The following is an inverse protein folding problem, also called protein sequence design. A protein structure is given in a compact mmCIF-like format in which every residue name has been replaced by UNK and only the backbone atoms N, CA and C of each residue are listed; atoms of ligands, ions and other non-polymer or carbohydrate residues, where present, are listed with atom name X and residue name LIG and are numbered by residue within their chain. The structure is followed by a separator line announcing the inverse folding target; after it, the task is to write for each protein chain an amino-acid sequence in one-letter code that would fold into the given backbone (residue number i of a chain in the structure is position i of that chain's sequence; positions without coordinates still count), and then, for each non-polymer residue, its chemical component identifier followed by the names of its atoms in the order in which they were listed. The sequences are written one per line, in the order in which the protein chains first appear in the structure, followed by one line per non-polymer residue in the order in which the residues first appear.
data_IF_360100260574
#
_entry.id   IF_360100260574
#
_cell.length_a   1.000
_cell.length_b   1.000
_cell.length_c   1.000
_cell.angle_alpha   90.00
_cell.angle_beta   90.00
_cell.angle_gamma   90.00
#
_symmetry.space_group_name_H-M   'P 1'
#
loop_
_entity.id
_entity.type
_entity.pdbx_description
1 polymer ?
#
# COMPACT_ATOMS: atom_id res chain seq x y z
N UNK A 1 9.31 -28.13 -22.34
CA UNK A 1 8.95 -27.12 -22.70
C UNK A 1 8.61 -26.42 -20.98
N UNK A 2 9.33 -25.89 -20.50
CA UNK A 2 9.28 -25.28 -19.07
C UNK A 2 8.97 -23.61 -19.28
N UNK A 3 7.63 -23.32 -19.30
CA UNK A 3 7.24 -22.22 -19.06
C UNK A 3 8.05 -21.23 -18.27
N UNK A 4 8.51 -20.48 -18.19
CA UNK A 4 9.79 -19.74 -17.73
C UNK A 4 8.59 -18.88 -16.97
N UNK A 5 8.35 -18.94 -15.35
CA UNK A 5 7.39 -18.42 -14.66
C UNK A 5 7.62 -17.00 -15.12
N UNK A 6 6.93 -15.82 -15.75
CA UNK A 6 7.09 -14.99 -15.92
C UNK A 6 6.98 -14.36 -14.31
N UNK A 7 7.96 -13.94 -14.53
CA UNK A 7 8.01 -12.92 -12.36
C UNK A 7 7.50 -12.06 -12.70
N UNK A 8 6.95 -11.45 -11.98
CA UNK A 8 5.56 -10.66 -11.96
C UNK A 8 5.72 -9.53 -10.90
N UNK A 9 6.02 -8.25 -11.34
CA UNK A 9 5.19 -7.08 -10.09
C UNK A 9 3.88 -6.87 -10.61
N UNK A 10 3.57 -6.44 -9.22
CA UNK A 10 2.08 -5.90 -8.94
C UNK A 10 1.63 -4.36 -8.08
N UNK A 11 1.40 -3.71 -8.81
CA UNK A 11 0.16 -2.82 -8.63
C UNK A 11 -0.98 -2.63 -7.65
N UNK A 12 -0.95 -2.40 -6.33
CA UNK A 12 -2.58 -2.47 -5.63
C UNK A 12 -2.61 -0.97 -5.99
N UNK A 13 -4.03 -0.60 -6.23
CA UNK A 13 -4.66 0.30 -6.47
C UNK A 13 -5.75 0.46 -5.57
N UNK A 14 -5.41 0.08 -3.78
CA UNK A 14 -6.29 -0.08 -2.82
C UNK A 14 -6.79 1.43 -2.01
N UNK A 15 -5.38 2.00 -2.24
CA UNK A 15 -5.50 3.44 -1.92
C UNK A 15 -6.23 4.43 -2.47
N UNK A 16 -6.81 4.14 -3.67
CA UNK A 16 -7.53 4.97 -4.45
C UNK A 16 -8.54 4.05 -4.82
N UNK A 17 -9.40 3.24 -4.32
CA UNK A 17 -10.84 3.15 -3.97
C UNK A 17 -11.69 3.59 -2.54
N UNK A 18 -11.90 4.92 -3.00
CA UNK A 18 -12.97 5.07 -2.35
C UNK A 18 -14.12 4.23 -1.29
N UNK A 19 -14.45 3.21 -2.08
CA UNK A 19 -15.36 2.02 -1.33
C UNK A 19 -14.63 1.42 -0.40
N UNK A 20 -13.07 1.79 0.03
CA UNK A 20 -12.18 0.91 0.70
C UNK A 20 -11.85 2.31 2.13
N UNK A 21 -12.72 3.35 2.25
CA UNK A 21 -12.19 4.15 3.36
C UNK A 21 -13.69 3.81 3.77
N UNK A 22 -13.45 4.17 5.20
CA UNK A 22 -14.06 3.94 6.21
C UNK A 22 -14.50 5.16 7.13
N UNK A 23 -15.41 5.52 7.60
CA UNK A 23 -15.78 6.65 8.67
C UNK A 23 -15.63 5.96 10.14
N UNK A 24 -13.95 6.47 10.52
CA UNK A 24 -13.31 5.70 11.97
C UNK A 24 -12.78 7.05 12.28
N UNK A 25 -12.22 7.53 13.46
CA UNK A 25 -11.44 8.43 13.80
C UNK A 25 -10.63 7.98 15.10
N UNK A 26 -9.99 8.32 15.55
CA UNK A 26 -9.44 8.50 16.63
C UNK A 26 -8.81 9.04 17.89
N UNK A 27 -8.35 8.85 19.26
CA UNK A 27 -8.07 10.03 19.81
C UNK A 27 -6.18 10.20 19.41
N UNK A 28 -6.12 11.76 19.53
CA UNK A 28 -4.52 12.08 19.67
C UNK A 28 -3.17 10.92 19.87
N UNK A 29 -2.85 11.18 18.61
CA UNK A 29 -1.70 9.84 18.45
C UNK A 29 -0.46 10.21 19.80
N UNK A 30 0.43 9.64 20.38
CA UNK A 30 1.41 9.79 20.91
C UNK A 30 1.85 10.69 20.65
N UNK A 31 2.48 10.60 19.58
CA UNK A 31 3.80 11.68 18.45
C UNK A 31 3.29 12.41 18.73
N UNK A 32 2.72 13.37 18.80
CA UNK A 32 1.84 14.66 18.74
C UNK A 32 1.23 14.79 17.21
N UNK A 33 1.76 13.83 16.31
CA UNK A 33 1.31 13.97 15.16
C UNK A 33 -0.24 13.57 14.43
N UNK A 34 -1.02 14.19 13.55
CA UNK A 34 -1.99 14.35 13.08
C UNK A 34 -2.14 12.98 12.19
N UNK A 35 -3.80 11.79 12.39
CA UNK A 35 -3.71 11.22 11.56
C UNK A 35 -3.15 11.08 9.83
N UNK A 36 -3.38 12.63 9.62
CA UNK A 36 -3.42 12.91 7.85
C UNK A 36 -1.72 12.70 7.94
N UNK A 37 -0.68 13.03 8.66
CA UNK A 37 0.73 12.97 8.83
C UNK A 37 0.79 11.64 8.70
N UNK A 38 0.13 10.86 9.51
CA UNK A 38 0.67 9.37 9.69
C UNK A 38 0.46 8.83 8.38
N UNK A 39 -0.72 8.71 7.95
CA UNK A 39 -1.06 8.43 6.37
C UNK A 39 -0.19 8.93 5.40
N UNK A 40 0.73 9.96 5.42
CA UNK A 40 1.21 10.67 4.65
C UNK A 40 2.87 10.19 4.45
N UNK A 41 2.95 9.38 5.89
CA UNK A 41 4.67 8.97 6.34
C UNK A 41 4.52 7.41 5.99
N UNK A 42 3.01 7.01 5.86
CA UNK A 42 3.02 5.11 5.32
C UNK A 42 2.65 5.19 4.15
N UNK A 43 2.24 6.19 2.93
CA UNK A 43 2.32 6.34 2.01
C UNK A 43 3.71 6.75 1.03
N UNK A 44 4.60 7.35 2.14
CA UNK A 44 5.64 7.72 1.88
C UNK A 44 6.76 6.26 2.17
N UNK A 45 6.58 5.31 2.56
CA UNK A 45 7.37 4.08 3.02
C UNK A 45 8.06 4.77 4.20
N UNK A 46 7.43 5.01 4.68
CA UNK A 46 8.58 5.67 6.15
C UNK A 46 8.41 4.43 7.41
N UNK A 47 9.60 3.53 7.69
CA UNK A 47 9.47 2.59 8.75
C UNK A 47 8.99 3.50 9.86
N UNK A 48 7.61 2.67 10.46
CA UNK A 48 7.15 3.60 11.54
C UNK A 48 7.16 2.51 12.65
N UNK A 49 7.54 2.90 14.25
CA UNK A 49 6.86 2.17 15.02
C UNK A 49 5.59 1.83 15.73
N UNK A 50 4.73 0.86 16.26
CA UNK A 50 3.72 1.07 16.79
C UNK A 50 3.27 2.71 17.56
N UNK A 51 4.16 3.08 18.41
CA UNK A 51 3.71 4.29 18.73
C UNK A 51 3.11 5.40 17.80
N UNK A 52 3.18 5.35 16.26
CA UNK A 52 2.89 6.14 15.63
C UNK A 52 1.60 5.75 15.29
N UNK A 53 0.77 4.40 15.61
CA UNK A 53 -0.54 4.55 15.31
C UNK A 53 -1.39 4.31 16.08
N UNK A 54 -2.78 4.54 16.05
CA UNK A 54 -4.11 4.47 17.07
C UNK A 54 -4.18 2.72 17.12
N UNK A 55 -3.86 2.86 18.79
CA UNK A 55 -4.43 1.19 19.53
C UNK A 55 -5.58 0.83 19.21
N UNK A 56 -6.49 2.32 19.22
CA UNK A 56 -7.93 1.87 18.86
C UNK A 56 -8.75 3.03 17.90
N UNK A 57 -10.00 2.84 17.57
CA UNK A 57 -10.29 3.11 17.06
C UNK A 57 -11.93 3.06 16.54
N UNK A 58 -12.60 4.30 16.54
CA UNK A 58 -14.14 4.52 16.87
C UNK A 58 -14.81 4.58 15.47
N UNK A 59 -15.85 4.45 15.53
CA UNK A 59 -16.78 4.56 13.98
C UNK A 59 -17.55 6.39 14.77
N UNK A 60 -17.42 6.71 13.63
CA UNK A 60 -17.80 8.19 13.17
C UNK A 60 -19.05 8.52 13.99
N UNK A 61 -20.02 8.40 13.15
CA UNK A 61 -21.38 8.35 13.07
C UNK A 61 -22.42 7.53 14.19
N UNK A 62 -22.76 8.39 14.95
CA UNK A 62 -23.52 7.45 16.05
C UNK A 62 -24.80 6.99 15.35
N UNK A 63 -25.45 7.09 14.37
CA UNK A 63 -26.79 6.90 13.77
C UNK A 63 -26.19 5.17 13.26
N UNK A 64 -25.20 5.13 12.63
CA UNK A 64 -24.50 3.84 11.75
C UNK A 64 -23.53 2.67 12.36
N UNK A 65 -24.22 1.75 12.45
CA UNK A 65 -23.59 0.55 13.19
C UNK A 65 -22.20 -0.09 12.30
N UNK A 66 -21.23 -0.20 12.81
CA UNK A 66 -20.29 -0.88 11.84
C UNK A 66 -20.37 -2.25 11.89
N UNK A 67 -20.13 -3.11 10.46
CA UNK A 67 -20.56 -4.40 10.36
C UNK A 67 -18.61 -4.93 10.63
N UNK A 68 -18.84 -6.23 10.59
CA UNK A 68 -17.26 -6.72 10.24
C UNK A 68 -16.57 -5.97 9.01
N UNK A 69 -15.16 -5.28 9.03
CA UNK A 69 -14.80 -5.11 7.85
C UNK A 69 -14.14 -6.02 6.90
N UNK A 70 -13.76 -5.43 5.77
CA UNK A 70 -13.27 -6.42 4.34
C UNK A 70 -11.75 -6.39 5.30
N UNK A 71 -11.19 -6.95 4.29
CA UNK A 71 -9.36 -7.90 4.53
C UNK A 71 -8.62 -6.81 4.48
N UNK A 72 -9.22 -5.46 4.11
CA UNK A 72 -8.21 -4.52 3.63
C UNK A 72 -9.28 -3.02 3.83
N UNK A 73 -9.05 -2.19 4.47
CA UNK A 73 -9.66 -0.45 4.71
C UNK A 73 -8.99 0.40 4.93
N UNK A 74 -9.40 1.47 4.45
CA UNK A 74 -8.93 2.75 5.36
C UNK A 74 -9.10 3.60 6.31
N UNK A 75 -8.98 3.39 7.24
CA UNK A 75 -9.88 3.77 8.51
C UNK A 75 -8.74 4.76 9.32
N UNK A 76 -9.26 5.92 9.82
CA UNK A 76 -8.77 7.09 10.89
C UNK A 76 -7.36 6.97 10.27
N UNK A 77 -7.08 7.24 9.06
CA UNK A 77 -5.23 7.77 8.69
C UNK A 77 -5.07 6.05 7.96
N UNK A 78 -5.23 5.11 9.09
CA UNK A 78 -4.21 3.83 8.84
C UNK A 78 -4.41 2.68 7.74
N UNK A 79 -3.85 1.99 7.52
CA UNK A 79 -4.19 0.71 6.44
C UNK A 79 -4.53 -0.28 7.55
N UNK A 80 -5.79 -0.85 7.53
CA UNK A 80 -6.42 -1.30 8.30
C UNK A 80 -6.56 -2.86 7.47
N UNK A 81 -6.05 -4.14 8.24
CA UNK A 81 -6.26 -5.12 7.82
C UNK A 81 -6.68 -6.08 8.59
N UNK A 82 -7.55 -7.42 8.00
CA UNK A 82 -7.94 -8.26 9.13
C UNK A 82 -6.89 -9.21 9.00
N UNK A 83 -7.39 -9.98 10.18
CA UNK A 83 -5.90 -11.29 10.79
C UNK A 83 -5.96 -12.17 9.81
N UNK A 84 -6.86 -12.61 8.86
CA UNK A 84 -6.69 -13.69 7.63
C UNK A 84 -5.45 -12.65 6.80
N UNK A 85 -5.63 -11.16 6.32
CA UNK A 85 -4.93 -10.52 5.61
C UNK A 85 -3.15 -10.72 6.94
N UNK A 86 -3.26 -9.89 7.56
CA UNK A 86 -2.41 -10.07 8.60
C UNK A 86 -1.05 -11.66 8.12
N UNK A 87 -2.13 -12.46 8.69
CA UNK A 87 -1.61 -13.90 8.32
C UNK A 87 -1.14 -14.24 7.13
N UNK A 88 -1.92 -13.91 6.10
CA UNK A 88 -1.45 -13.92 4.86
C UNK A 88 0.14 -13.25 4.61
N UNK A 89 0.40 -11.84 5.38
CA UNK A 89 1.24 -11.07 5.09
C UNK A 89 2.48 -11.29 6.05
N UNK A 90 2.60 -11.99 6.58
CA UNK A 90 3.31 -12.78 7.71
C UNK A 90 3.95 -13.62 7.18
N UNK A 91 4.08 -14.33 6.08
CA UNK A 91 4.50 -15.48 5.85
C UNK A 91 5.46 -15.05 4.43
N UNK A 92 5.79 -13.83 4.21
CA UNK A 92 6.25 -13.37 3.30
C UNK A 92 7.04 -11.70 4.17
N UNK A 93 8.40 -11.68 2.93
CA UNK A 93 9.18 -11.11 3.55
C UNK A 93 8.69 -9.93 3.21
N UNK A 94 8.50 -9.08 4.06
CA UNK A 94 7.74 -7.45 4.24
C UNK A 94 8.83 -6.40 4.56
N UNK A 95 9.83 -6.63 4.46
CA UNK A 95 11.09 -6.16 4.56
C UNK A 95 11.08 -4.91 5.78
N UNK A 96 11.37 -3.60 5.74
CA UNK A 96 10.79 -2.96 6.98
C UNK A 96 9.65 -2.31 6.99
N UNK A 97 8.53 -3.01 6.47
CA UNK A 97 7.12 -2.95 6.97
C UNK A 97 6.59 -3.76 8.33
N UNK A 98 5.54 -3.08 8.93
CA UNK A 98 4.83 -3.58 9.94
C UNK A 98 3.44 -4.02 10.23
N UNK A 99 3.31 -4.88 11.25
CA UNK A 99 1.64 -4.90 11.23
C UNK A 99 1.75 -4.80 12.70
N UNK A 100 0.94 -4.12 13.28
CA UNK A 100 -0.08 -3.40 14.80
C UNK A 100 -1.26 -3.76 15.12
N UNK A 101 -1.12 -4.51 16.13
CA UNK A 101 -2.83 -5.19 16.47
C UNK A 101 -3.75 -3.71 16.55
N UNK A 102 -4.42 -3.68 16.38
CA UNK A 102 -5.47 -2.39 16.35
C UNK A 102 -7.22 -2.77 16.67
N UNK A 103 -7.60 -2.13 17.95
CA UNK A 103 -9.15 -2.45 18.36
C UNK A 103 -9.97 -1.36 17.74
N UNK A 104 -11.10 -1.94 16.87
CA UNK A 104 -12.18 -1.41 16.44
C UNK A 104 -13.51 -1.41 16.87
N UNK A 105 -13.97 -0.19 17.50
CA UNK A 105 -15.35 0.23 18.34
C UNK A 105 -16.43 0.91 17.46
N UNK A 106 -17.72 0.75 17.83
CA UNK A 106 -18.57 1.75 17.72
C UNK A 106 -18.23 2.82 18.12
N UNK A 107 -19.68 3.40 17.34
CA UNK A 107 -19.36 5.01 18.19
C UNK A 107 -19.28 5.46 19.68
N UNK A 108 -20.21 4.32 20.54
CA UNK A 108 -20.04 4.15 21.88
C UNK A 108 -18.87 3.94 22.72
N UNK A 109 -18.09 3.27 21.73
CA UNK A 109 -16.53 3.37 22.17
C UNK A 109 -16.02 2.28 22.88
N UNK A 110 -17.39 1.37 23.63
CA UNK A 110 -17.44 0.64 24.07
C UNK A 110 -17.16 -1.08 23.41
N UNK A 111 -18.56 -1.02 22.26
CA UNK A 111 -18.96 -2.54 21.69
C UNK A 111 -17.86 -2.35 20.91
N UNK A 112 -17.60 -3.68 20.48
CA UNK A 112 -16.36 -3.79 19.91
C UNK A 112 -17.00 -4.31 17.94
N UNK A 113 -16.57 -3.55 16.86
CA UNK A 113 -16.78 -4.15 15.78
C UNK A 113 -16.21 -5.68 15.24
N UNK A 114 -16.73 -6.14 15.13
CA UNK A 114 -16.69 -7.86 14.96
C UNK A 114 -15.35 -8.17 13.71
N UNK A 115 -14.70 -8.90 14.39
CA UNK A 115 -13.25 -9.23 13.84
C UNK A 115 -12.01 -8.98 14.63
N UNK A 116 -10.79 -9.29 14.32
CA UNK A 116 -9.28 -8.83 14.65
C UNK A 116 -8.87 -7.86 13.25
N UNK A 117 -7.94 -6.94 13.79
CA UNK A 117 -7.63 -6.09 13.16
C UNK A 117 -6.14 -5.86 12.94
N UNK A 118 -5.51 -5.13 11.82
CA UNK A 118 -4.04 -5.19 11.72
C UNK A 118 -3.72 -3.68 11.26
N UNK A 119 -3.42 -2.27 12.15
CA UNK A 119 -3.16 -1.84 11.10
C UNK A 119 -1.27 -2.00 10.25
N UNK A 120 -1.20 -1.88 9.44
CA UNK A 120 -0.40 -2.02 8.78
C UNK A 120 1.28 -0.78 7.87
N UNK A 121 1.77 -0.85 8.55
CA UNK A 121 2.99 -0.05 8.54
C UNK A 121 3.28 -0.34 6.47
N UNK A 122 3.44 -0.16 5.71
CA UNK A 122 4.00 -0.24 4.53
C UNK A 122 5.43 0.71 4.66
N UNK A 123 6.89 0.10 5.26
CA UNK A 123 7.78 0.60 5.83
C UNK A 123 9.16 0.49 4.63
N UNK A 124 8.72 -0.34 3.74
CA UNK A 124 9.80 -0.67 2.88
C UNK A 124 9.75 -0.04 1.23
N UNK A 125 10.85 0.66 0.97
CA UNK A 125 11.00 1.48 0.00
C UNK A 125 11.67 1.04 -1.03
N UNK A 126 11.45 1.01 -2.64
CA UNK A 126 12.14 0.74 -3.54
C UNK A 126 12.07 1.70 -4.82
N UNK A 127 13.43 2.76 -5.18
CA UNK A 127 13.37 3.35 -5.63
C UNK A 127 13.36 2.35 -7.97
N UNK A 128 11.86 1.91 -8.43
CA UNK A 128 12.12 1.14 -8.84
C UNK A 128 11.15 1.44 -9.76
N UNK A 129 9.76 2.98 -9.92
CA UNK A 129 9.17 3.33 -10.28
C UNK A 129 9.72 4.15 -11.79
N UNK A 130 9.66 3.65 -12.85
CA UNK A 130 10.01 4.34 -13.64
C UNK A 130 8.93 5.28 -14.69
N UNK A 131 9.30 7.02 -14.17
CA UNK A 131 7.92 7.72 -14.83
C UNK A 131 7.68 8.15 -16.29
N UNK A 132 8.63 7.85 -17.06
CA UNK A 132 9.26 8.34 -18.11
C UNK A 132 8.82 6.86 -19.14
N UNK A 133 8.54 5.58 -18.75
CA UNK A 133 7.99 4.71 -19.51
C UNK A 133 6.51 4.36 -18.63
N UNK A 134 6.10 5.19 -18.04
CA UNK A 134 4.57 4.95 -17.40
C UNK A 134 3.75 5.93 -17.84
N UNK A 135 2.37 5.16 -18.02
CA UNK A 135 1.32 6.28 -18.81
C UNK A 135 0.33 6.31 -17.68
N UNK A 136 -0.39 7.58 -18.29
CA UNK A 136 -1.46 8.11 -17.15
C UNK A 136 -0.22 8.89 -15.89
N UNK A 137 0.29 9.58 -15.57
CA UNK A 137 1.06 9.58 -14.65
C UNK A 137 0.19 11.50 -14.34
N UNK A 138 -0.13 11.45 -13.13
CA UNK A 138 -0.24 12.82 -12.51
C UNK A 138 0.58 13.28 -11.76
N UNK A 139 1.23 14.54 -12.12
CA UNK A 139 2.06 15.14 -11.22
C UNK A 139 1.14 16.33 -10.37
N UNK A 140 1.87 16.70 -9.13
CA UNK A 140 1.39 17.77 -8.10
C UNK A 140 2.57 18.75 -8.22
N UNK A 141 2.39 19.62 -7.70
CA UNK A 141 2.88 20.83 -7.59
C UNK A 141 4.08 20.82 -6.42
N UNK A 142 4.00 19.63 -5.52
CA UNK A 142 4.79 19.62 -4.89
C UNK A 142 5.93 18.56 -5.31
N UNK A 143 5.75 18.03 -6.43
CA UNK A 143 6.68 17.04 -6.92
C UNK A 143 5.89 15.52 -6.68
N UNK A 144 4.92 15.45 -5.95
CA UNK A 144 4.21 14.00 -5.88
C UNK A 144 3.72 13.89 -7.21
N UNK A 145 3.76 12.14 -7.32
CA UNK A 145 3.31 11.72 -8.46
C UNK A 145 2.16 10.32 -8.14
N UNK A 146 0.89 10.58 -8.96
CA UNK A 146 -0.03 9.66 -8.85
C UNK A 146 -0.82 9.24 -10.26
N UNK A 147 -1.06 7.81 -10.05
CA UNK A 147 -1.42 7.03 -11.52
C UNK A 147 -2.88 7.96 -11.47
N UNK A 148 -3.58 7.61 -12.43
CA UNK A 148 -4.96 7.99 -12.61
C UNK A 148 -6.01 7.25 -12.31
N UNK A 149 -7.23 7.40 -11.60
CA UNK A 149 -7.87 6.24 -10.90
C UNK A 149 -8.50 5.08 -11.58
N UNK A 150 -8.47 5.29 -13.17
CA UNK A 150 -8.55 4.25 -14.05
C UNK A 150 -7.83 3.30 -14.27
N UNK A 151 -6.75 3.13 -13.35
CA UNK A 151 -5.32 2.23 -13.69
C UNK A 151 -5.58 1.11 -14.50
N UNK A 152 -4.94 0.73 -15.42
CA UNK A 152 -5.04 -0.47 -16.29
C UNK A 152 -3.82 -1.75 -15.81
N UNK A 153 -3.74 -2.79 -16.68
CA UNK A 153 -2.63 -3.27 -16.60
C UNK A 153 -1.44 -3.03 -17.72
N UNK A 154 -0.31 -2.70 -16.97
CA UNK A 154 0.91 -2.83 -18.40
C UNK A 154 1.21 -0.75 -18.18
N UNK A 155 0.13 -0.12 -17.33
CA UNK A 155 0.45 0.95 -17.28
C UNK A 155 1.15 1.80 -16.54
N UNK A 156 2.01 1.07 -15.29
CA UNK A 156 3.12 1.34 -14.71
C UNK A 156 4.20 0.70 -14.98
N UNK A 157 5.38 1.29 -15.08
CA UNK A 157 6.60 0.78 -15.57
C UNK A 157 7.44 0.59 -14.54
N UNK A 158 8.07 -0.37 -14.34
CA UNK A 158 9.31 -0.32 -13.23
C UNK A 158 10.90 -0.87 -13.77
N UNK A 159 11.75 -0.43 -13.12
CA UNK A 159 12.63 -1.57 -13.32
C UNK A 159 13.49 -2.90 -12.63
N UNK A 160 14.18 -3.67 -13.40
CA UNK A 160 14.04 -5.06 -13.01
C UNK A 160 14.57 -5.19 -11.60
N UNK A 161 15.35 -4.37 -10.82
CA UNK A 161 15.31 -4.20 -9.74
C UNK A 161 14.12 -4.45 -8.39
N UNK A 162 12.74 -4.07 -9.13
CA UNK A 162 11.67 -4.58 -8.54
C UNK A 162 11.44 -5.88 -8.40
N UNK A 163 12.02 -6.97 -8.65
CA UNK A 163 11.86 -7.93 -8.71
C UNK A 163 13.46 -9.02 -7.81
N UNK A 164 13.49 -8.25 -7.24
CA UNK A 164 14.59 -8.55 -5.43
C UNK A 164 13.57 -7.98 -4.76
N UNK A 165 14.37 -8.99 -3.47
CA UNK A 165 14.24 -8.31 -2.35
C UNK A 165 12.67 -8.59 -1.36
N UNK A 166 12.03 -7.44 -0.77
CA UNK A 166 10.84 -7.52 -0.48
C UNK A 166 9.79 -7.74 -0.96
N UNK A 167 8.74 -8.19 -0.65
CA UNK A 167 7.62 -8.82 -1.12
C UNK A 167 6.51 -7.56 -1.07
N UNK A 168 6.72 -6.57 -0.19
CA UNK A 168 5.53 -5.40 -0.11
C UNK A 168 6.39 -4.04 0.17
N UNK A 169 6.19 -2.89 -0.95
CA UNK A 169 7.23 -1.73 -0.58
C UNK A 169 5.97 -0.92 -1.78
N UNK A 170 6.60 0.67 -1.36
CA UNK A 170 6.29 1.52 -2.24
C UNK A 170 7.03 1.75 -3.00
N UNK A 171 7.41 3.05 -3.90
CA UNK A 171 8.24 3.45 -4.98
C UNK A 171 8.10 5.27 -5.10
N UNK A 172 8.38 5.55 -4.01
CA UNK A 172 8.43 7.54 -3.81
C UNK A 172 9.12 8.16 -5.13
N UNK A 173 8.46 8.81 -5.83
CA UNK A 173 7.46 9.60 -5.47
C UNK A 173 6.00 9.45 -5.75
N UNK A 174 6.11 8.11 -6.36
CA UNK A 174 4.67 7.71 -6.59
C UNK A 174 3.57 7.17 -5.62
N UNK A 175 2.58 8.16 -5.29
CA UNK A 175 1.71 8.36 -4.13
C UNK A 175 0.40 6.99 -4.36
N UNK A 176 -0.07 7.07 -2.93
CA UNK A 176 -1.92 6.27 -3.89
C UNK A 176 -1.34 5.10 -4.62
N UNK A 177 -0.65 4.12 -4.43
CA UNK A 177 0.06 3.19 -5.13
C UNK A 177 1.16 2.06 -4.01
N UNK A 178 0.99 0.89 -3.70
CA UNK A 178 2.18 0.35 -3.16
C UNK A 178 2.27 -1.18 -3.85
N UNK A 179 3.52 -1.90 -4.08
CA UNK A 179 3.93 -3.00 -5.26
C UNK A 179 4.09 -4.09 -4.24
N UNK A 180 3.55 -5.69 -5.04
CA UNK A 180 3.81 -6.61 -4.32
C UNK A 180 4.47 -7.18 -5.27
N UNK A 181 5.17 -8.83 -4.94
CA UNK A 181 5.71 -9.48 -5.53
C UNK A 181 4.61 -10.38 -6.09
N UNK A 182 5.22 -11.01 -7.45
CA UNK A 182 4.17 -12.18 -7.82
C UNK A 182 3.65 -13.39 -6.60
N UNK A 183 4.67 -13.51 -5.71
CA UNK A 183 4.33 -14.93 -5.18
C UNK A 183 3.48 -14.45 -4.19
N UNK A 184 3.46 -12.58 -3.36
CA UNK A 184 2.42 -12.82 -2.55
C UNK A 184 1.24 -12.11 -2.98
N UNK A 185 1.12 -11.47 -3.58
CA UNK A 185 -0.53 -11.48 -4.81
C UNK A 185 -0.82 -12.77 -5.14
N UNK A 186 -0.20 -13.18 -5.49
CA UNK A 186 -0.61 -15.07 -6.05
C UNK A 186 -1.31 -15.36 -4.29
N UNK A 187 -0.50 -15.32 -3.18
CA UNK A 187 -1.29 -16.13 -1.89
C UNK A 187 -2.81 -15.21 -1.57
N UNK A 188 -2.26 -13.72 -1.68
CA UNK A 188 -3.72 -13.14 -1.56
C UNK A 188 -5.01 -13.59 -2.36
N UNK A 189 -4.72 -13.77 -3.65
CA UNK A 189 -5.85 -14.27 -4.42
C UNK A 189 -6.20 -15.58 -4.58
N UNK A 190 -5.35 -16.20 -3.73
CA UNK A 190 -5.43 -17.46 -3.05
C UNK A 190 -6.12 -17.61 -2.15
N UNK A 191 -6.44 -16.96 -1.02
CA UNK A 191 -6.72 -16.62 -0.22
C UNK A 191 -8.16 -15.44 -0.10
N UNK A 192 -8.77 -15.58 -1.67
CA UNK A 192 -9.58 -14.38 -1.94
C UNK A 192 -9.86 -12.88 -1.45
N UNK A 193 -8.55 -12.44 -1.64
CA UNK A 193 -8.90 -11.51 -1.26
C UNK A 193 -8.42 -10.06 -2.68
N UNK A 194 -8.12 -10.81 -3.43
CA UNK A 194 -7.47 -9.93 -4.30
C UNK A 194 -8.69 -8.83 -5.21
N UNK A 195 -9.92 -8.86 -4.90
CA UNK A 195 -10.68 -7.81 -5.21
C UNK A 195 -10.73 -6.24 -4.07
N UNK A 196 -10.33 -6.61 -3.19
CA UNK A 196 -9.95 -5.51 -1.77
C UNK A 196 -8.42 -4.67 -2.19
N UNK A 197 -7.46 -5.09 -2.80
CA UNK A 197 -6.37 -4.93 -3.66
C UNK A 197 -6.26 -4.31 -4.88
N UNK A 198 -6.95 -4.93 -5.70
CA UNK A 198 -7.28 -4.49 -7.03
C UNK A 198 -6.29 -4.48 -7.85
N UNK A 199 -5.35 -5.22 -7.81
CA UNK A 199 -3.78 -5.46 -8.71
C UNK A 199 -3.71 -5.14 -9.72
N UNK A 200 -3.10 -4.48 -10.19
CA UNK A 200 -2.88 -4.23 -11.76
C UNK A 200 -1.09 -4.93 -12.17
N UNK A 201 -0.93 -5.25 -13.32
CA UNK A 201 0.09 -6.37 -13.13
C UNK A 201 1.31 -4.56 -13.68
N UNK A 202 2.31 -4.89 -13.41
CA UNK A 202 3.46 -3.76 -13.85
C UNK A 202 4.14 -4.34 -14.67
N UNK A 203 4.76 -3.09 -15.76
CA UNK A 203 5.52 -3.69 -16.85
C UNK A 203 7.17 -3.69 -16.42
N UNK A 204 7.74 -5.17 -16.65
CA UNK A 204 9.45 -4.46 -16.29
C UNK A 204 10.13 -3.80 -17.38
N UNK A 205 10.42 -3.15 -17.72
CA UNK A 205 11.24 -2.17 -18.84
C UNK A 205 12.40 -1.98 -18.04
N UNK A 206 14.03 -2.80 -18.67
CA UNK A 206 15.43 -2.06 -18.72
C UNK A 206 15.43 -0.52 -18.67
N UNK A 207 16.00 0.07 -17.46
CA UNK A 207 16.06 1.66 -17.60
C UNK A 207 17.04 1.82 -18.27
N UNK A 208 16.76 2.68 -19.86
CA UNK A 208 17.92 3.09 -20.65
C UNK A 208 19.15 3.80 -20.04
N UNK A 209 20.17 2.67 -20.13
CA UNK A 209 20.91 3.31 -19.91
C UNK A 209 21.57 5.07 -20.46
N UNK A 210 20.79 5.79 -20.32
CA UNK A 210 21.17 7.03 -20.73
C UNK A 210 22.37 7.07 -21.25
N UNK A 211 22.70 7.09 -22.31
CA UNK A 211 24.06 7.36 -22.98
C UNK A 211 25.00 8.33 -22.70
N UNK A 212 25.72 7.83 -21.63
CA UNK A 212 26.95 9.11 -21.29
C UNK A 212 27.34 9.91 -22.53
N UNK A 213 27.27 11.00 -22.72
CA UNK A 213 27.46 11.45 -23.91
C UNK A 213 28.82 12.07 -23.99
N UNK A 214 29.55 11.09 -23.56
CA UNK A 214 31.33 11.40 -23.17
C UNK A 214 31.81 11.54 -24.01
N UNK A 215 32.55 13.20 -24.47
CA UNK A 215 34.04 12.99 -25.15
C UNK A 215 33.75 12.29 -26.50
N UNK A 216 33.37 12.64 -26.93
CA UNK A 216 33.91 13.03 -28.73
C UNK A 216 33.23 14.38 -29.76
N UNK A 217 33.80 15.28 -29.04
CA UNK A 217 34.35 16.46 -30.03
C UNK A 217 35.78 16.86 -29.32
N UNK A 218 36.81 16.04 -30.26
CA UNK A 218 37.88 17.08 -30.72
C UNK A 218 37.93 18.25 -30.62
#
# INVERSE_FOLDING_TARGET
MTQSENAGVWASRAFMDSTRIKAFTADPLPTGMNLGQMAELNEAGVPMSAEHFPKQIFAEYPDKKEKKQADLVLAAGAVVVSAACADALRQFDLGHSSLYPIKLFQHDRKTPVEGEYFCLNIGERKDVFLRQHSQKVMEFGDGTLSMWPNLHDNEIAVSPAALEGADLWVSPPLNRIFFLSDRLMQALRAAKMGRVFGFRACRIVEADQSSDWSVRMN
#
